data_IF_946950564047
#
_entry.id   IF_946950564047
#
_cell.length_a   1.000
_cell.length_b   1.000
_cell.length_c   1.000
_cell.angle_alpha   90.00
_cell.angle_beta   90.00
_cell.angle_gamma   90.00
#
_symmetry.space_group_name_H-M   'P 1'
#
loop_
_entity.id
_entity.type
_entity.pdbx_description
1 polymer ?
#
# COMPACT_ATOMS: atom_id res chain seq x y z
N UNK A 1 -16.36 25.67 -11.12
CA UNK A 1 -15.95 24.48 -11.16
C UNK A 1 -14.51 24.25 -10.55
N UNK A 2 -14.00 25.31 -11.27
CA UNK A 2 -12.77 25.43 -11.58
C UNK A 2 -11.58 25.95 -9.96
N UNK A 3 -12.61 26.97 -9.59
CA UNK A 3 -11.94 27.13 -8.27
C UNK A 3 -12.02 26.81 -7.11
N UNK A 4 -12.67 25.63 -6.95
CA UNK A 4 -13.03 24.59 -5.90
C UNK A 4 -12.29 23.25 -5.94
N UNK A 5 -11.55 22.95 -7.43
CA UNK A 5 -10.47 21.93 -7.51
C UNK A 5 -9.30 22.57 -6.84
N UNK A 6 -8.71 23.84 -7.84
CA UNK A 6 -7.78 24.90 -7.41
C UNK A 6 -7.76 25.31 -6.04
N UNK A 7 -8.28 24.55 -5.14
CA UNK A 7 -8.39 24.66 -3.41
C UNK A 7 -7.59 23.33 -3.12
N UNK A 8 -8.09 22.10 -4.05
CA UNK A 8 -7.56 20.57 -3.70
C UNK A 8 -6.16 20.49 -4.18
N UNK A 9 -5.80 21.12 -5.49
CA UNK A 9 -4.91 21.03 -5.98
C UNK A 9 -3.48 21.90 -5.48
N UNK A 10 -2.13 20.83 -5.43
CA UNK A 10 -1.16 21.76 -5.18
C UNK A 10 -1.02 22.37 -6.11
N UNK A 11 -0.33 24.30 -6.44
CA UNK A 11 0.00 24.90 -7.20
C UNK A 11 0.82 24.13 -8.35
N UNK A 12 1.35 23.56 -8.46
CA UNK A 12 2.49 22.48 -9.52
C UNK A 12 1.84 21.39 -10.19
N UNK A 13 0.37 21.30 -9.76
CA UNK A 13 -0.16 20.00 -9.82
C UNK A 13 -1.24 20.27 -11.42
N UNK A 14 -1.02 20.01 -12.87
CA UNK A 14 -1.97 20.21 -13.21
C UNK A 14 -3.51 18.99 -13.17
N UNK A 15 -4.41 20.08 -13.95
CA UNK A 15 -5.48 19.28 -13.48
C UNK A 15 -5.97 18.05 -14.41
N UNK A 16 -5.14 17.82 -15.28
CA UNK A 16 -5.02 16.46 -16.23
C UNK A 16 -4.59 15.25 -14.80
N UNK A 17 -2.88 15.73 -14.57
CA UNK A 17 -2.34 14.75 -13.37
C UNK A 17 -3.24 14.50 -12.44
N UNK A 18 -3.94 15.39 -11.95
CA UNK A 18 -5.00 14.92 -10.96
C UNK A 18 -6.03 13.66 -11.42
N UNK A 19 -6.40 14.25 -12.27
CA UNK A 19 -7.87 13.44 -12.66
C UNK A 19 -7.24 12.07 -13.26
N UNK A 20 -6.21 11.76 -13.60
CA UNK A 20 -5.64 10.51 -13.93
C UNK A 20 -5.29 9.71 -12.69
N UNK A 21 -4.28 10.45 -11.56
CA UNK A 21 -4.45 9.83 -10.40
C UNK A 21 -5.31 9.33 -9.98
N UNK A 22 -6.71 10.17 -9.80
CA UNK A 22 -8.44 9.93 -9.16
C UNK A 22 -8.39 8.65 -9.98
N UNK A 23 -8.84 8.76 -11.64
CA UNK A 23 -9.04 7.31 -12.43
C UNK A 23 -8.09 6.13 -11.56
N UNK A 24 -7.15 6.47 -11.64
CA UNK A 24 -5.89 5.27 -11.70
C UNK A 24 -6.23 4.70 -10.25
N UNK A 25 -6.13 5.70 -9.27
CA UNK A 25 -6.78 5.01 -8.29
C UNK A 25 -7.99 4.15 -7.29
N UNK A 26 -8.77 4.34 -8.11
CA UNK A 26 -10.01 3.83 -8.46
C UNK A 26 -9.71 2.49 -8.75
N UNK A 27 -9.25 2.67 -10.49
CA UNK A 27 -8.68 0.80 -10.89
C UNK A 27 -7.93 0.37 -10.27
N UNK A 28 -6.59 0.86 -9.31
CA UNK A 28 -5.99 0.39 -8.49
C UNK A 28 -6.68 -0.41 -7.01
N UNK A 29 -7.30 0.37 -6.74
CA UNK A 29 -8.77 0.15 -5.82
C UNK A 29 -9.31 -1.20 -5.79
N UNK A 30 -10.10 -1.11 -7.42
CA UNK A 30 -10.68 -2.11 -7.88
C UNK A 30 -9.79 -3.47 -8.00
N UNK A 31 -8.84 -3.31 -8.04
CA UNK A 31 -7.82 -4.54 -8.71
C UNK A 31 -7.34 -4.72 -7.19
N UNK A 32 -6.81 -4.18 -6.28
CA UNK A 32 -6.84 -4.99 -4.88
C UNK A 32 -8.07 -5.71 -4.35
N UNK A 33 -9.30 -5.22 -4.21
CA UNK A 33 -9.94 -6.43 -4.31
C UNK A 33 -10.75 -7.10 -4.28
N UNK A 34 -10.29 -7.32 -5.97
CA UNK A 34 -10.59 -8.56 -6.68
C UNK A 34 -9.60 -9.16 -6.52
N UNK A 35 -8.36 -8.92 -6.58
CA UNK A 35 -7.40 -9.78 -6.59
C UNK A 35 -6.40 -10.10 -5.25
N UNK A 36 -6.79 -9.09 -4.28
CA UNK A 36 -5.72 -8.84 -2.90
C UNK A 36 -4.64 -8.47 -2.93
N UNK A 37 -4.48 -7.91 -4.06
CA UNK A 37 -2.84 -7.41 -4.41
C UNK A 37 -2.88 -6.90 -5.63
N UNK A 38 -1.63 -6.04 -5.73
CA UNK A 38 -1.42 -5.32 -6.93
C UNK A 38 -1.78 -4.05 -7.60
N UNK A 39 -2.76 -3.88 -6.46
CA UNK A 39 -3.13 -2.10 -7.03
C UNK A 39 -2.51 -0.97 -6.34
N UNK A 40 -1.63 -0.90 -5.33
CA UNK A 40 -0.92 -0.49 -4.81
C UNK A 40 0.42 -0.19 -5.97
N UNK A 41 0.81 -1.12 -6.50
CA UNK A 41 2.19 -1.16 -7.28
C UNK A 41 1.95 -0.78 -9.17
N UNK A 42 0.81 -0.77 -9.29
CA UNK A 42 0.09 -0.53 -9.84
C UNK A 42 -0.19 1.01 -9.99
N UNK A 43 -0.64 1.59 -8.78
CA UNK A 43 -0.85 3.13 -8.68
C UNK A 43 0.98 3.76 -8.58
N UNK A 44 1.78 2.67 -7.96
CA UNK A 44 3.13 3.69 -7.21
C UNK A 44 3.76 3.59 -8.91
N UNK A 45 3.61 2.76 -10.12
CA UNK A 45 4.10 2.61 -11.29
C UNK A 45 3.50 3.91 -12.13
N UNK A 46 2.41 4.30 -12.13
CA UNK A 46 1.57 5.17 -12.76
C UNK A 46 2.11 6.77 -12.14
N UNK A 47 2.64 6.85 -11.04
CA UNK A 47 2.52 8.15 -9.82
C UNK A 47 4.60 8.31 -10.58
N UNK A 48 5.09 7.13 -10.85
CA UNK A 48 6.52 7.59 -11.01
C UNK A 48 6.75 8.03 -12.53
N UNK A 49 5.81 8.15 -13.39
CA UNK A 49 5.76 8.37 -14.35
C UNK A 49 5.18 10.21 -14.27
N UNK A 50 4.53 10.50 -13.41
CA UNK A 50 3.68 11.60 -13.26
C UNK A 50 3.59 12.17 -12.29
N UNK A 51 4.37 12.28 -11.15
CA UNK A 51 5.14 12.92 -9.99
C UNK A 51 6.33 12.89 -9.52
N UNK A 52 6.72 13.92 -9.29
CA UNK A 52 8.12 14.16 -9.05
C UNK A 52 8.51 12.93 -8.15
N UNK A 53 9.94 13.06 -8.13
CA UNK A 53 10.26 11.64 -7.11
C UNK A 53 10.03 11.76 -5.76
N UNK A 54 10.36 13.39 -5.13
CA UNK A 54 10.18 13.87 -3.94
C UNK A 54 8.75 13.17 -3.39
N UNK A 55 8.01 13.86 -4.22
CA UNK A 55 6.62 13.68 -3.74
C UNK A 55 5.90 12.31 -4.04
N UNK A 56 6.78 11.59 -4.91
CA UNK A 56 6.12 10.22 -5.21
C UNK A 56 5.51 9.48 -3.64
N UNK A 57 6.36 9.20 -2.61
CA UNK A 57 6.05 8.27 -1.59
C UNK A 57 4.94 8.90 -0.78
N UNK A 58 4.91 10.14 -0.06
CA UNK A 58 4.37 11.09 0.74
C UNK A 58 2.75 10.79 -0.07
N UNK A 59 2.63 11.58 -2.01
CA UNK A 59 1.65 11.20 -2.26
C UNK A 59 0.47 10.12 -2.14
N UNK A 60 1.61 8.81 -2.78
CA UNK A 60 0.97 7.26 -2.70
C UNK A 60 0.33 6.70 -1.59
N UNK A 61 1.38 7.53 -0.26
CA UNK A 61 0.93 6.99 1.15
C UNK A 61 -0.16 7.98 1.46
N UNK A 62 -0.67 8.96 1.26
CA UNK A 62 -2.11 9.57 1.38
C UNK A 62 -3.44 8.75 0.49
N UNK A 63 -2.66 8.63 -0.77
CA UNK A 63 -3.99 7.95 -1.44
C UNK A 63 -4.28 6.57 -1.18
N UNK A 64 -2.99 5.81 -0.77
CA UNK A 64 -3.35 4.66 0.06
C UNK A 64 -3.85 4.47 0.87
N UNK A 65 -3.69 5.72 1.90
CA UNK A 65 -4.66 5.62 3.10
C UNK A 65 -5.98 6.17 3.21
N UNK A 66 -6.57 6.48 2.18
CA UNK A 66 -7.77 7.23 1.94
C UNK A 66 -8.21 5.68 1.58
N UNK A 67 -8.09 5.32 0.33
CA UNK A 67 -8.51 4.05 -0.16
C UNK A 67 -9.02 2.98 0.86
N UNK A 68 -7.62 2.60 1.50
CA UNK A 68 -7.94 1.42 2.86
C UNK A 68 -8.82 2.01 4.14
N UNK A 69 -8.60 3.38 4.44
CA UNK A 69 -9.81 3.69 5.24
C UNK A 69 -10.94 4.12 4.59
N UNK A 70 -11.00 4.17 3.21
CA UNK A 70 -12.63 3.94 2.56
C UNK A 70 -13.57 2.14 3.01
N UNK A 71 -12.71 1.42 2.34
CA UNK A 71 -12.30 0.10 2.68
C UNK A 71 -13.03 -0.59 4.21
N UNK A 72 -12.71 0.08 4.85
CA UNK A 72 -12.27 -0.10 6.57
C UNK A 72 -13.81 0.28 6.46
N UNK A 73 -14.34 1.39 6.75
CA UNK A 73 -15.51 1.85 6.73
C UNK A 73 -16.22 1.50 6.12
N UNK A 74 -16.34 0.64 5.12
CA UNK A 74 -17.66 0.00 3.69
C UNK A 74 -17.59 -1.72 4.79
N UNK A 75 -16.16 -1.98 5.36
CA UNK A 75 -16.13 -3.60 5.75
C UNK A 75 -16.31 -3.62 7.47
N UNK A 76 -16.35 -2.29 8.09
CA UNK A 76 -16.69 -2.25 9.14
C UNK A 76 -17.39 -3.31 10.51
N UNK A 77 -18.32 -3.72 9.55
CA UNK A 77 -19.17 -4.84 10.78
C UNK A 77 -18.62 -6.53 10.40
N UNK A 78 -17.37 -6.30 9.32
CA UNK A 78 -16.91 -7.42 8.93
C UNK A 78 -15.69 -8.04 9.58
N UNK A 79 -15.15 -6.62 10.22
CA UNK A 79 -13.38 -6.46 10.65
C UNK A 79 -14.10 -7.22 12.16
N UNK A 80 -12.50 -7.96 12.36
CA UNK A 80 -12.62 -9.06 13.94
C UNK A 80 -11.75 -7.93 14.62
N UNK A 81 -12.51 -7.20 14.99
CA UNK A 81 -12.08 -6.19 16.21
C UNK A 81 -10.96 -6.69 17.29
N UNK A 82 -11.11 -7.87 17.79
CA UNK A 82 -10.89 -8.50 18.84
C UNK A 82 -8.99 -8.62 18.38
N UNK A 83 -8.78 -8.75 17.09
CA UNK A 83 -7.41 -9.12 16.48
C UNK A 83 -6.83 -7.97 16.52
N UNK A 84 -7.20 -6.76 16.20
CA UNK A 84 -6.90 -5.22 15.72
C UNK A 84 -5.70 -4.74 16.52
N UNK A 85 -5.79 -4.78 18.11
CA UNK A 85 -4.81 -4.60 19.01
C UNK A 85 -3.67 -5.52 18.59
N UNK A 86 -3.65 -6.32 18.27
CA UNK A 86 -2.31 -7.19 18.36
C UNK A 86 -1.67 -6.82 16.68
N UNK A 87 -2.44 -6.82 16.22
CA UNK A 87 -2.29 -6.99 14.57
C UNK A 87 -1.45 -5.07 14.41
N UNK A 88 -1.93 -3.88 15.51
CA UNK A 88 -1.42 -2.64 15.16
C UNK A 88 0.17 -2.93 16.06
N UNK A 89 -0.24 -3.73 17.34
CA UNK A 89 0.99 -3.72 18.00
C UNK A 89 2.32 -4.41 16.56
N UNK A 90 1.47 -5.84 16.56
CA UNK A 90 3.18 -6.06 15.52
C UNK A 90 3.35 -5.31 14.59
N UNK A 91 2.36 -4.84 13.43
CA UNK A 91 2.56 -3.88 12.38
C UNK A 91 3.30 -2.53 12.76
N UNK A 92 3.27 -1.73 14.30
CA UNK A 92 4.56 -1.27 14.20
C UNK A 92 5.87 -1.72 14.54
N UNK A 93 5.81 -2.57 15.17
CA UNK A 93 7.34 -3.55 15.31
C UNK A 93 7.77 -3.83 14.27
N UNK A 94 7.01 -4.41 13.02
CA UNK A 94 7.26 -5.11 11.39
C UNK A 94 8.07 -3.79 11.07
N UNK A 95 6.80 -2.49 10.70
CA UNK A 95 7.35 -1.53 10.11
C UNK A 95 8.74 -0.85 10.81
N UNK A 96 8.56 -0.77 12.00
CA UNK A 96 9.86 -0.19 12.51
C UNK A 96 11.76 -0.93 12.64
N UNK A 97 11.54 -2.33 12.33
CA UNK A 97 12.18 -3.26 11.95
C UNK A 97 12.66 -3.40 10.28
N UNK A 98 11.51 -3.50 9.35
CA UNK A 98 11.65 -3.14 8.01
C UNK A 98 12.16 -1.61 7.34
N UNK A 99 11.96 -0.47 8.34
CA UNK A 99 12.47 0.76 8.13
C UNK A 99 13.78 0.99 8.31
N UNK A 100 14.65 0.57 9.61
CA UNK A 100 16.14 0.13 9.71
C UNK A 100 17.02 -0.67 8.53
N UNK A 101 16.27 -1.40 7.85
CA UNK A 101 16.83 -2.74 7.14
C UNK A 101 16.77 -2.33 5.55
N UNK A 102 15.67 -1.67 5.55
CA UNK A 102 14.86 -1.39 3.81
C UNK A 102 16.08 -0.21 2.98
N UNK A 103 16.89 1.20 4.40
CA UNK A 103 17.63 2.08 3.98
C UNK A 103 19.44 1.24 3.23
N UNK A 104 19.28 -0.14 3.70
CA UNK A 104 20.85 -0.25 3.60
C UNK A 104 21.00 -1.45 1.91
N UNK A 105 19.18 -1.51 1.38
CA UNK A 105 19.47 -2.66 0.95
C UNK A 105 19.17 -2.04 -0.97
N UNK A 106 19.90 -2.68 -1.73
CA UNK A 106 20.41 -2.36 -2.78
C UNK A 106 18.95 -2.34 -3.98
N UNK A 107 18.46 -1.35 -4.78
CA UNK A 107 17.41 -1.70 -5.46
C UNK A 107 16.71 -2.87 -5.87
N UNK A 108 18.07 -2.97 -7.00
CA UNK A 108 17.63 -4.52 -7.58
C UNK A 108 17.71 -5.91 -6.64
N UNK A 109 17.95 -5.93 -5.70
CA UNK A 109 17.74 -6.99 -4.60
C UNK A 109 15.81 -6.88 -3.74
N UNK A 110 15.99 -5.13 -3.57
CA UNK A 110 14.11 -5.42 -3.33
C UNK A 110 13.17 -5.61 -4.62
N UNK A 111 13.66 -5.26 -5.80
CA UNK A 111 13.13 -5.84 -6.81
C UNK A 111 12.67 -7.40 -7.26
N UNK A 112 13.73 -8.28 -7.25
CA UNK A 112 13.49 -9.29 -7.02
C UNK A 112 12.65 -9.75 -6.04
N UNK A 113 13.39 -9.36 -4.82
CA UNK A 113 12.48 -9.76 -3.65
C UNK A 113 10.67 -9.46 -3.78
N UNK A 114 10.60 -8.77 -4.38
CA UNK A 114 9.51 -8.59 -4.57
C UNK A 114 8.31 -8.95 -5.60
N UNK A 115 9.18 -9.53 -7.21
CA UNK A 115 8.62 -10.58 -7.44
C UNK A 115 8.68 -12.02 -7.51
N UNK A 116 9.78 -12.37 -6.52
CA UNK A 116 9.61 -13.71 -6.22
C UNK A 116 8.74 -13.97 -4.87
N UNK A 117 8.24 -12.69 -4.19
CA UNK A 117 7.21 -12.81 -3.07
C UNK A 117 5.78 -12.54 -3.73
N UNK A 118 5.47 -11.87 -5.45
CA UNK A 118 4.71 -12.01 -5.94
C UNK A 118 4.45 -13.71 -6.80
N UNK A 119 4.88 -14.19 -6.80
CA UNK A 119 5.48 -15.52 -7.58
C UNK A 119 4.69 -16.50 -6.74
N UNK A 120 5.49 -16.37 -5.54
CA UNK A 120 5.27 -17.41 -4.55
C UNK A 120 3.52 -17.24 -3.72
N UNK A 121 3.03 -15.80 -4.02
CA UNK A 121 1.70 -15.29 -3.38
C UNK A 121 0.77 -16.18 -4.39
N UNK A 122 1.30 -16.33 -5.86
CA UNK A 122 0.11 -16.47 -6.59
C UNK A 122 0.28 -18.19 -6.89
N UNK A 123 1.33 -18.78 -6.70
CA UNK A 123 1.66 -20.15 -6.89
C UNK A 123 1.65 -20.98 -5.70
N UNK A 124 2.00 -20.30 -4.66
CA UNK A 124 2.11 -20.81 -2.89
C UNK A 124 1.03 -21.03 -2.42
N UNK A 125 0.93 -22.32 -1.78
CA UNK A 125 0.02 -22.39 -0.39
C UNK A 125 -0.18 -21.07 0.47
N UNK A 126 -1.17 -20.95 0.88
CA UNK A 126 -1.31 -19.82 1.98
C UNK A 126 -0.70 -20.24 3.11
N UNK A 127 -0.19 -19.09 3.65
CA UNK A 127 0.75 -19.84 4.87
C UNK A 127 -0.53 -19.50 6.16
N UNK A 128 -1.27 -20.82 6.75
CA UNK A 128 -2.02 -20.72 7.37
C UNK A 128 -1.80 -20.82 8.84
N UNK A 129 -0.23 -20.78 9.10
CA UNK A 129 0.46 -21.21 10.34
C UNK A 129 0.07 -19.81 11.82
N UNK A 130 0.47 -19.15 11.33
CA UNK A 130 0.64 -17.44 12.00
C UNK A 130 -0.67 -17.01 11.90
N UNK A 131 -1.80 -17.87 11.46
CA UNK A 131 -3.41 -16.96 11.32
C UNK A 131 -3.77 -16.61 12.38
N UNK A 132 -3.79 -17.20 13.49
CA UNK A 132 -4.30 -17.06 14.82
C UNK A 132 -3.72 -15.84 15.74
N UNK A 133 -2.35 -15.67 15.12
CA UNK A 133 -1.33 -14.90 16.25
C UNK A 133 -1.07 -13.40 15.36
N UNK A 134 -1.86 -12.33 15.71
CA UNK A 134 -2.27 -11.67 15.03
C UNK A 134 -1.11 -10.54 15.15
N UNK A 135 -0.32 -10.75 16.26
CA UNK A 135 0.84 -9.92 16.67
C UNK A 135 1.67 -10.11 15.28
N UNK A 136 1.50 -11.83 15.21
CA UNK A 136 2.94 -11.95 14.00
C UNK A 136 2.50 -11.76 12.97
N UNK A 137 1.26 -11.36 12.47
CA UNK A 137 0.61 -11.50 11.32
C UNK A 137 0.68 -9.82 11.00
N UNK A 138 0.26 -8.92 12.30
CA UNK A 138 1.37 -7.76 11.57
C UNK A 138 2.38 -7.48 11.49
N UNK A 139 3.73 -8.03 12.09
CA UNK A 139 4.28 -7.12 12.33
C UNK A 139 5.16 -8.22 10.84
N UNK A 140 5.08 -9.31 10.40
CA UNK A 140 5.70 -10.15 9.01
C UNK A 140 4.85 -9.16 7.93
N UNK A 141 3.18 -9.14 7.81
CA UNK A 141 3.01 -8.42 6.70
C UNK A 141 3.42 -6.74 6.74
N UNK A 142 3.85 -6.02 7.39
CA UNK A 142 4.36 -4.73 8.00
C UNK A 142 5.98 -4.59 7.56
N UNK A 143 6.31 -5.92 7.84
CA UNK A 143 7.92 -5.76 7.91
C UNK A 143 7.87 -5.90 6.26
N UNK A 144 7.25 -6.85 5.39
CA UNK A 144 7.33 -7.03 4.40
C UNK A 144 6.72 -5.40 3.49
N UNK A 145 5.91 -5.60 3.78
CA UNK A 145 5.18 -3.95 3.39
C UNK A 145 6.58 -2.97 2.54
N UNK A 146 7.08 -2.61 4.18
CA UNK A 146 8.66 -1.60 3.90
C UNK A 146 9.25 -2.01 2.50
N UNK A 147 9.42 -3.33 2.47
CA UNK A 147 10.00 -4.10 1.10
C UNK A 147 9.73 -4.02 -0.18
N UNK A 148 8.27 -4.20 0.34
CA UNK A 148 7.54 -3.99 -1.02
C UNK A 148 6.93 -3.08 -1.59
N UNK A 149 6.35 -2.23 -0.25
CA UNK A 149 5.66 -0.99 -0.96
C UNK A 149 4.20 -1.01 -1.51
N UNK A 150 4.14 -2.31 -2.09
CA UNK A 150 3.00 -2.80 -3.04
C UNK A 150 1.82 -3.28 -2.44
N UNK A 151 1.90 -3.43 -1.25
CA UNK A 151 0.50 -4.29 -0.83
C UNK A 151 -0.82 -3.75 0.27
N UNK A 152 -0.51 -2.27 -0.33
CA UNK A 152 -1.77 -1.52 -0.15
C UNK A 152 -3.29 -1.75 -0.40
#
# INVERSE_FOLDING_TARGET
>A
MTAMLDFFLPPEMSTFVFVVLLVISFVASFITVAFGIGGGALMLAVMGTLVPPLALIPTHGVIQWGSNFGRMVLTWRHVFWRAVPGFLLGSIIGAGLGSLLVVNIPPALVQIAVACFILWSLLGKPFTAIRNWPVTVGAVSSFLTMFFGATG
#
